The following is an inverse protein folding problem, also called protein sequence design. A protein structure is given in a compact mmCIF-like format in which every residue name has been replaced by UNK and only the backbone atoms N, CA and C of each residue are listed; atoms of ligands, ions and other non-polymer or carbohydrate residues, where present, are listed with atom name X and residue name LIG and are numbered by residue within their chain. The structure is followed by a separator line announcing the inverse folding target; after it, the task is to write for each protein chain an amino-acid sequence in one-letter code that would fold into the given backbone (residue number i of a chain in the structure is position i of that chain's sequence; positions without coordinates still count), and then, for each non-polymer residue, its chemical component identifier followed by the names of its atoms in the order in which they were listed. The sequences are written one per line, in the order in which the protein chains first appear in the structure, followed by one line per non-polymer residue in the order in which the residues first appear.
data_IF_621745011400
#
_entry.id   IF_621745011400
#
_cell.length_a   1.000
_cell.length_b   1.000
_cell.length_c   1.000
_cell.angle_alpha   90.00
_cell.angle_beta   90.00
_cell.angle_gamma   90.00
#
_symmetry.space_group_name_H-M   'P 1'
#
loop_
_entity.id
_entity.type
_entity.pdbx_description
1 polymer ?
#
# COMPACT_ATOMS: atom_id res chain seq x y z
N UNK A 1 3.40 -27.52 22.02
CA UNK A 1 2.59 -27.85 21.10
C UNK A 1 3.35 -27.30 19.84
N UNK A 2 3.30 -28.54 18.91
CA UNK A 2 3.80 -28.54 18.24
C UNK A 2 2.67 -27.45 16.49
N UNK A 3 3.40 -26.59 16.10
CA UNK A 3 2.49 -26.05 14.99
C UNK A 3 2.32 -26.66 13.92
N UNK A 4 1.21 -26.56 13.41
CA UNK A 4 0.61 -27.07 12.34
C UNK A 4 1.11 -26.34 11.12
N UNK A 5 1.57 -26.63 9.97
CA UNK A 5 2.02 -26.27 9.11
C UNK A 5 1.24 -26.71 7.40
N UNK A 6 0.65 -25.46 7.08
CA UNK A 6 0.21 -26.02 5.80
C UNK A 6 1.04 -25.77 4.28
N UNK A 7 0.96 -26.52 3.01
CA UNK A 7 1.80 -26.37 2.10
C UNK A 7 1.60 -25.08 1.57
N UNK A 8 3.03 -24.76 0.85
CA UNK A 8 3.35 -23.35 0.06
C UNK A 8 2.52 -22.99 -1.03
N UNK A 9 1.63 -24.07 -1.86
CA UNK A 9 0.81 -23.71 -2.80
C UNK A 9 -0.67 -23.33 -2.13
N UNK A 10 -0.69 -24.36 -0.83
CA UNK A 10 -1.86 -23.85 -0.23
C UNK A 10 -2.22 -22.53 0.41
N UNK A 11 -1.21 -22.22 0.46
CA UNK A 11 -0.74 -20.45 1.84
C UNK A 11 -1.04 -19.68 0.55
N UNK A 12 -0.49 -20.27 -1.14
CA UNK A 12 -0.69 -19.42 -2.11
C UNK A 12 -2.75 -18.98 -2.73
N UNK A 13 -2.88 -19.82 -2.44
CA UNK A 13 -4.51 -20.28 -3.00
C UNK A 13 -5.31 -19.69 -1.84
N UNK A 14 -5.04 -19.81 -0.46
CA UNK A 14 -6.04 -19.25 0.61
C UNK A 14 -5.41 -18.05 0.44
N UNK A 15 -4.05 -17.10 0.31
CA UNK A 15 -4.21 -15.83 -0.42
C UNK A 15 -5.08 -15.35 -1.21
N UNK A 16 -4.98 -15.78 -2.47
CA UNK A 16 -5.54 -15.60 -3.44
C UNK A 16 -7.03 -15.69 -3.50
N UNK A 17 -7.81 -16.85 -2.70
CA UNK A 17 -9.07 -16.91 -2.53
C UNK A 17 -9.50 -15.85 -1.74
N UNK A 18 -8.72 -15.45 -0.67
CA UNK A 18 -9.11 -14.14 0.58
C UNK A 18 -9.16 -13.12 0.22
N UNK A 19 -8.75 -12.90 -1.13
CA UNK A 19 -8.98 -11.61 -2.41
C UNK A 19 -9.72 -11.74 -3.25
N UNK A 20 -11.03 -12.72 -3.12
CA UNK A 20 -12.13 -12.78 -4.25
C UNK A 20 -13.23 -11.65 -3.94
N UNK A 21 -13.86 -10.65 -3.33
CA UNK A 21 -14.17 -9.70 -3.24
C UNK A 21 -13.20 -8.18 -3.87
N UNK A 22 -12.23 -7.87 -3.83
CA UNK A 22 -11.26 -7.47 -4.50
C UNK A 22 -11.29 -7.81 -5.85
N UNK A 23 -11.11 -8.99 -5.92
CA UNK A 23 -11.19 -9.59 -7.31
C UNK A 23 -12.64 -9.60 -8.43
N UNK A 24 -13.29 -9.35 -7.55
CA UNK A 24 -14.96 -9.54 -8.15
C UNK A 24 -15.43 -7.77 -8.65
N UNK A 25 -14.60 -7.00 -7.29
CA UNK A 25 -15.10 -5.73 -7.77
C UNK A 25 -13.98 -4.82 -8.86
N UNK A 26 -12.74 -5.57 -8.75
CA UNK A 26 -11.80 -5.01 -9.82
C UNK A 26 -12.39 -5.82 -11.52
N UNK A 27 -13.04 -6.63 -11.40
CA UNK A 27 -13.42 -7.16 -12.89
C UNK A 27 -14.72 -6.64 -12.64
N UNK A 28 -16.01 -5.96 -12.23
CA UNK A 28 -17.02 -5.29 -12.28
C UNK A 28 -16.44 -3.60 -12.74
N UNK A 29 -15.32 -3.13 -11.91
CA UNK A 29 -15.13 -1.67 -12.40
C UNK A 29 -14.21 -1.92 -13.91
N UNK A 30 -13.00 -2.93 -14.05
CA UNK A 30 -12.25 -2.29 -14.94
C UNK A 30 -13.44 -3.28 -16.41
N UNK A 31 -14.63 -3.90 -16.17
CA UNK A 31 -15.31 -4.09 -17.31
C UNK A 31 -16.12 -3.14 -17.61
N UNK A 32 -16.72 -2.02 -16.52
CA UNK A 32 -17.28 -1.16 -17.00
C UNK A 32 -16.69 -0.27 -17.53
N UNK A 33 -15.38 0.33 -16.89
CA UNK A 33 -14.44 1.42 -17.90
C UNK A 33 -13.92 0.70 -19.18
N UNK A 34 -13.91 -0.49 -19.60
CA UNK A 34 -13.32 -0.32 -20.92
C UNK A 34 -14.93 -0.48 -21.77
N UNK A 35 -15.72 -0.86 -21.41
CA UNK A 35 -16.84 -0.48 -21.87
C UNK A 35 -17.22 0.74 -22.48
N UNK A 36 -17.30 1.52 -21.10
CA UNK A 36 -18.07 3.16 -21.25
C UNK A 36 -16.27 3.91 -21.38
N UNK A 37 -15.67 3.99 -21.82
CA UNK A 37 -14.04 4.40 -21.71
C UNK A 37 -14.64 5.33 -23.12
N UNK A 38 -15.24 5.60 -23.74
CA UNK A 38 -15.49 6.36 -24.84
C UNK A 38 -15.91 7.67 -24.08
N UNK A 39 -16.88 7.86 -23.06
CA UNK A 39 -18.03 8.80 -22.07
C UNK A 39 -16.86 9.01 -21.33
N UNK A 40 -15.98 8.43 -20.54
CA UNK A 40 -14.79 8.89 -19.46
C UNK A 40 -14.12 9.48 -19.40
N UNK A 41 -13.65 10.69 -20.69
CA UNK A 41 -12.91 11.50 -21.20
C UNK A 41 -11.48 11.15 -20.80
N UNK A 42 -10.90 12.06 -20.13
CA UNK A 42 -9.18 11.64 -19.54
C UNK A 42 -9.18 10.10 -19.29
N UNK A 43 -10.04 9.80 -18.42
CA UNK A 43 -9.80 8.62 -17.54
C UNK A 43 -10.43 7.15 -18.60
N UNK A 44 -10.79 7.64 -19.47
CA UNK A 44 -11.01 6.71 -20.56
C UNK A 44 -9.85 6.39 -21.52
N UNK A 45 -9.03 7.66 -21.82
CA UNK A 45 -7.77 7.61 -22.24
C UNK A 45 -6.47 6.79 -21.62
N UNK A 46 -6.44 6.79 -20.18
CA UNK A 46 -5.59 5.61 -19.74
C UNK A 46 -5.63 4.25 -20.37
N UNK A 47 -7.68 3.98 -20.33
CA UNK A 47 -7.22 2.45 -21.01
C UNK A 47 -6.83 2.28 -22.58
N UNK A 48 -6.03 2.85 -23.28
CA UNK A 48 -5.70 3.07 -24.56
C UNK A 48 -3.95 2.75 -24.46
N UNK A 49 -3.40 2.98 -23.70
CA UNK A 49 -2.20 2.11 -23.25
C UNK A 49 -1.97 1.28 -22.18
N UNK A 50 -1.29 0.20 -22.49
CA UNK A 50 -1.01 -0.90 -21.74
C UNK A 50 -0.63 -0.51 -20.56
N UNK A 51 0.27 0.66 -20.35
CA UNK A 51 0.85 1.25 -19.01
C UNK A 51 -0.10 2.06 -18.14
N UNK A 52 -0.91 2.77 -18.63
CA UNK A 52 -2.44 2.88 -18.13
C UNK A 52 -3.12 2.29 -17.45
N UNK A 53 -3.86 1.17 -18.17
CA UNK A 53 -4.04 -0.26 -17.80
C UNK A 53 -3.43 -0.82 -16.31
N UNK A 54 -2.28 -0.88 -16.32
CA UNK A 54 -1.74 -1.55 -15.33
C UNK A 54 -1.60 -0.64 -14.84
N UNK A 55 -1.68 0.69 -14.73
CA UNK A 55 -1.56 1.77 -12.95
C UNK A 55 -2.65 1.75 -12.42
N UNK A 56 -4.47 1.91 -13.13
CA UNK A 56 -5.47 1.85 -12.86
C UNK A 56 -5.88 0.69 -12.15
N UNK A 57 -5.09 -0.65 -12.81
CA UNK A 57 -5.33 -2.05 -11.96
C UNK A 57 -4.44 -2.04 -10.46
N UNK A 58 -3.62 -1.57 -10.49
CA UNK A 58 -2.68 -1.53 -9.28
C UNK A 58 -3.23 -0.32 -8.14
N UNK A 59 -3.70 0.54 -9.14
CA UNK A 59 -3.90 1.46 -7.54
C UNK A 59 -5.94 1.05 -7.50
N UNK A 60 -6.24 0.53 -8.26
CA UNK A 60 -7.30 -0.22 -7.82
C UNK A 60 -7.42 -1.05 -6.64
N UNK A 61 -6.80 -2.44 -7.38
CA UNK A 61 -6.20 -3.49 -6.64
C UNK A 61 -6.00 -3.22 -4.83
N UNK A 62 -5.04 -2.03 -4.76
CA UNK A 62 -5.01 -1.48 -3.24
C UNK A 62 -5.87 -0.98 -2.42
N UNK A 63 -7.03 0.12 -3.50
CA UNK A 63 -8.10 0.80 -2.98
C UNK A 63 -9.09 -0.10 -2.10
N UNK A 64 -9.88 -1.07 -3.05
CA UNK A 64 -10.09 -2.52 -3.08
C UNK A 64 -9.95 -3.26 -1.62
N UNK A 65 -8.43 -3.41 -1.61
CA UNK A 65 -7.77 -4.21 -0.67
C UNK A 65 -8.28 -3.35 0.78
N UNK A 66 -8.01 -1.73 0.81
CA UNK A 66 -8.38 -1.39 1.78
C UNK A 66 -9.55 -1.31 2.14
N UNK A 67 -11.18 -1.26 1.42
CA UNK A 67 -12.08 -1.22 1.41
C UNK A 67 -12.29 -2.65 2.40
N UNK A 68 -12.09 -4.10 1.68
CA UNK A 68 -12.56 -5.02 2.39
C UNK A 68 -11.36 -5.58 3.29
N UNK A 69 -10.89 -4.60 3.89
CA UNK A 69 -9.57 -5.05 4.50
C UNK A 69 -10.11 -6.32 5.85
N UNK A 70 -11.19 -5.82 6.47
CA UNK A 70 -12.25 -6.72 7.54
C UNK A 70 -12.18 -8.24 6.89
N UNK A 71 -12.69 -8.34 5.60
CA UNK A 71 -13.37 -9.21 5.01
C UNK A 71 -11.88 -10.59 4.54
N UNK A 72 -11.19 -9.44 4.38
CA UNK A 72 -10.21 -10.34 3.68
C UNK A 72 -8.49 -10.63 4.85
N UNK A 73 -9.13 -10.15 5.91
CA UNK A 73 -8.04 -10.04 6.91
C UNK A 73 -8.67 -11.17 7.74
N UNK A 74 -7.91 -12.62 8.34
CA UNK A 74 -8.38 -13.39 8.86
C UNK A 74 -7.86 -12.96 10.52
N UNK A 75 -6.88 -12.16 10.56
CA UNK A 75 -6.55 -11.93 12.29
C UNK A 75 -7.02 -10.37 12.45
N UNK A 76 -7.14 -9.99 13.90
CA UNK A 76 -6.89 -8.68 13.88
C UNK A 76 -5.33 -7.95 13.98
N UNK A 77 -5.14 -6.82 13.07
CA UNK A 77 -3.62 -7.00 12.91
C UNK A 77 -2.68 -6.45 13.34
N UNK A 78 -3.40 -6.06 15.23
CA UNK A 78 -2.58 -5.91 16.42
C UNK A 78 -2.84 -6.46 17.48
N UNK A 79 -3.96 -7.63 17.11
CA UNK A 79 -3.70 -8.86 18.25
C UNK A 79 -2.36 -9.43 18.49
N UNK A 80 -1.73 -9.89 19.21
CA UNK A 80 -0.60 -10.82 19.51
C UNK A 80 -1.09 -12.60 20.21
N UNK A 81 -0.26 -13.26 19.50
CA UNK A 81 -0.94 -14.57 19.98
C UNK A 81 0.60 -15.10 20.22
N UNK A 82 0.93 -15.13 21.19
CA UNK A 82 2.63 -15.75 22.06
C UNK A 82 3.22 -16.46 21.19
N UNK A 83 1.91 -17.84 21.16
CA UNK A 83 2.53 -18.92 20.31
C UNK A 83 2.72 -18.63 18.97
N UNK A 84 2.42 -17.89 18.49
CA UNK A 84 3.01 -17.40 16.69
C UNK A 84 3.79 -16.68 16.97
N UNK A 85 4.92 -16.51 17.53
CA UNK A 85 5.83 -15.44 17.42
C UNK A 85 6.96 -16.30 16.15
N UNK A 86 7.52 -15.43 15.65
CA UNK A 86 8.68 -15.63 14.33
C UNK A 86 7.92 -17.27 14.13
N UNK A 87 6.99 -16.90 13.73
CA UNK A 87 6.11 -18.27 13.20
C UNK A 87 6.34 -18.04 11.36
N UNK A 88 6.70 -18.95 11.18
CA UNK A 88 7.35 -19.21 9.46
C UNK A 88 5.42 -18.96 8.47
N UNK A 89 5.66 -18.85 7.38
CA UNK A 89 4.57 -18.81 6.28
C UNK A 89 3.45 -19.93 6.29
N UNK A 90 2.51 -20.00 6.97
CA UNK A 90 1.54 -21.15 6.92
C UNK A 90 1.35 -22.15 7.70
N UNK A 91 1.33 -21.21 8.54
CA UNK A 91 1.40 -21.81 10.48
C UNK A 91 0.04 -21.44 11.05
N UNK A 92 -0.48 -22.94 11.31
CA UNK A 92 -2.34 -22.70 11.84
C UNK A 92 -1.91 -22.51 13.05
N UNK A 93 -2.67 -21.92 13.63
CA UNK A 93 -3.31 -20.72 15.17
C UNK A 93 -3.86 -22.68 15.75
N UNK A 94 -3.16 -23.00 16.97
CA UNK A 94 -3.82 -23.95 17.45
C UNK A 94 -5.39 -24.07 17.90
N UNK A 95 -5.52 -22.68 18.30
CA UNK A 95 -6.92 -22.10 18.96
C UNK A 95 -7.60 -21.81 17.85
N UNK A 96 -7.69 -20.86 17.15
CA UNK A 96 -8.72 -20.84 16.24
C UNK A 96 -8.51 -21.56 14.88
N UNK A 97 -7.88 -22.11 14.47
CA UNK A 97 -7.33 -23.16 13.44
C UNK A 97 -7.53 -22.51 11.96
N UNK A 98 -7.50 -21.07 12.48
CA UNK A 98 -6.96 -20.18 11.11
C UNK A 98 -5.60 -19.44 10.89
N UNK A 99 -4.93 -19.85 9.67
CA UNK A 99 -3.46 -19.77 9.12
C UNK A 99 -3.36 -18.74 9.33
N UNK A 100 -1.72 -18.12 9.72
CA UNK A 100 -0.86 -17.16 9.58
C UNK A 100 -0.49 -17.35 8.38
N UNK A 101 -0.95 -16.91 7.12
CA UNK A 101 -0.61 -16.67 5.68
C UNK A 101 0.73 -16.10 5.35
N UNK A 102 1.50 -15.10 5.90
CA UNK A 102 2.75 -14.68 5.92
C UNK A 102 3.54 -14.99 6.83
N UNK A 103 3.12 -15.71 8.26
CA UNK A 103 3.44 -15.78 9.10
C UNK A 103 3.16 -15.06 10.17
N UNK A 104 4.14 -15.32 11.53
CA UNK A 104 3.93 -14.54 12.91
C UNK A 104 5.35 -13.44 12.76
N UNK A 105 5.01 -11.74 13.20
CA UNK A 105 6.11 -10.87 13.14
C UNK A 105 6.78 -11.47 14.52
N UNK A 106 7.65 -10.63 15.30
CA UNK A 106 8.69 -10.53 16.36
C UNK A 106 7.50 -10.03 17.64
N UNK A 107 6.42 -9.40 17.07
CA UNK A 107 5.52 -9.53 18.40
C UNK A 107 4.39 -10.22 18.67
N UNK A 108 4.83 -11.51 17.82
CA UNK A 108 3.52 -12.11 17.68
C UNK A 108 2.37 -12.04 17.01
N UNK A 109 2.26 -11.34 15.53
CA UNK A 109 1.37 -10.62 15.06
C UNK A 109 1.12 -11.48 13.73
N UNK A 110 0.37 -11.30 12.97
CA UNK A 110 0.27 -12.19 11.81
C UNK A 110 0.40 -10.92 10.43
N UNK A 111 1.46 -11.24 10.29
CA UNK A 111 2.16 -10.71 8.71
C UNK A 111 1.13 -10.21 7.94
N UNK A 112 0.06 -11.33 7.58
CA UNK A 112 -0.67 -10.71 6.28
C UNK A 112 -1.98 -9.94 6.80
N UNK A 113 -2.46 -9.99 8.13
CA UNK A 113 -3.70 -9.38 8.74
C UNK A 113 -2.60 -7.74 7.87
N UNK A 114 -1.52 -7.54 9.30
CA UNK A 114 -1.04 -6.50 9.10
C UNK A 114 -0.98 -5.59 7.62
N UNK A 115 -0.52 -6.60 6.56
CA UNK A 115 0.04 -5.68 5.29
C UNK A 115 -1.75 -5.44 4.75
N UNK A 116 -2.15 -6.21 4.46
CA UNK A 116 -3.73 -5.78 4.55
C UNK A 116 -4.42 -4.28 5.27
N UNK A 117 -4.38 -4.75 6.50
CA UNK A 117 -4.67 -3.17 6.79
C UNK A 117 -3.88 -2.03 6.61
N UNK A 118 -2.68 -2.39 6.93
CA UNK A 118 -1.93 -1.39 6.31
C UNK A 118 -2.00 -0.34 4.80
N UNK A 119 -2.28 -1.03 3.91
CA UNK A 119 -2.70 -0.21 2.58
C UNK A 119 -4.12 0.68 3.53
N UNK A 120 -4.79 0.50 3.88
CA UNK A 120 -5.95 1.97 4.91
C UNK A 120 -5.01 3.23 5.25
N UNK A 121 -3.63 2.50 5.56
CA UNK A 121 -2.95 3.75 6.26
C UNK A 121 -2.18 4.34 4.92
N UNK A 122 -1.54 3.28 3.88
CA UNK A 122 -1.03 4.34 3.17
C UNK A 122 -1.81 4.81 2.32
N UNK A 123 -2.90 4.38 2.24
CA UNK A 123 -4.37 5.24 0.90
C UNK A 123 -4.29 6.39 1.70
N UNK A 124 -4.11 6.78 2.57
CA UNK A 124 -4.31 8.04 3.25
C UNK A 124 -3.37 8.78 3.31
N UNK A 125 -2.29 8.26 3.86
CA UNK A 125 -0.90 8.95 3.95
C UNK A 125 -0.15 9.32 2.86
N UNK A 126 -0.19 8.33 2.01
CA UNK A 126 0.61 8.96 1.01
C UNK A 126 0.06 10.14 0.30
N UNK A 127 -1.55 10.32 -0.57
CA UNK A 127 -1.72 11.07 -1.15
C UNK A 127 -1.64 12.48 -0.26
N UNK A 128 -1.72 12.36 1.02
CA UNK A 128 -1.65 13.61 1.67
C UNK A 128 -0.76 14.52 1.73
N UNK A 129 0.44 13.47 1.88
CA UNK A 129 1.37 13.19 1.89
C UNK A 129 2.52 14.17 0.87
N UNK A 130 1.90 13.50 -0.19
CA UNK A 130 1.85 14.13 -1.77
C UNK A 130 1.10 15.64 -1.79
N UNK A 131 0.23 15.62 -1.91
CA UNK A 131 -0.59 17.29 -1.87
C UNK A 131 -0.08 18.40 -0.78
N UNK A 132 0.71 17.71 0.18
CA UNK A 132 0.93 18.85 1.35
C UNK A 132 2.74 19.21 0.63
N UNK A 133 3.15 18.17 -0.18
CA UNK A 133 4.32 18.50 -1.00
C UNK A 133 4.38 19.34 -2.29
N UNK A 134 3.29 18.97 -2.74
CA UNK A 134 2.31 19.93 -3.93
C UNK A 134 2.51 21.06 -3.36
N UNK A 135 1.76 21.41 -2.53
CA UNK A 135 1.34 22.81 -2.16
C UNK A 135 2.45 23.71 -1.97
N UNK A 136 3.78 23.30 -0.92
CA UNK A 136 4.72 23.36 -0.68
C UNK A 136 6.17 23.70 -1.91
N UNK A 137 5.80 22.85 -2.72
CA UNK A 137 6.77 22.62 -3.78
C UNK A 137 6.42 24.01 -5.03
N UNK A 138 4.92 23.92 -5.08
CA UNK A 138 4.41 25.19 -6.06
C UNK A 138 4.78 26.63 -5.63
N UNK A 139 3.95 26.81 -3.97
CA UNK A 139 4.22 27.86 -3.71
C UNK A 139 5.77 28.25 -3.55
N UNK A 140 6.37 27.68 -2.96
CA UNK A 140 8.32 28.00 -3.10
C UNK A 140 8.54 27.54 -4.72
N UNK A 141 8.72 27.01 -5.34
CA UNK A 141 9.02 26.59 -6.76
C UNK A 141 8.63 28.13 -8.04
N UNK A 142 7.04 28.14 -7.46
CA UNK A 142 6.69 29.12 -8.67
C UNK A 142 7.54 30.72 -8.72
N UNK A 143 7.73 31.37 -7.41
CA UNK A 143 8.55 32.75 -7.39
C UNK A 143 9.99 32.41 -7.46
N UNK A 144 10.32 31.46 -7.33
CA UNK A 144 11.81 30.65 -7.87
C UNK A 144 11.80 30.65 -9.19
N UNK A 145 11.08 30.39 -10.24
CA UNK A 145 10.99 30.46 -11.50
C UNK A 145 10.53 31.35 -12.45
N UNK A 146 9.78 32.06 -11.16
CA UNK A 146 8.99 33.29 -11.97
C UNK A 146 10.34 34.70 -12.00
N UNK A 147 10.58 35.00 -10.59
CA UNK A 147 11.84 36.35 -10.21
C UNK A 147 13.17 35.60 -10.65
N UNK A 148 13.59 34.23 -10.80
CA UNK A 148 15.05 34.01 -11.00
C UNK A 148 15.71 34.61 -10.12
N UNK A 149 17.03 34.39 -10.64
CA UNK A 149 18.14 35.18 -9.67
C UNK A 149 18.51 34.81 -8.51
N UNK A 150 18.42 35.73 -7.12
CA UNK A 150 18.78 35.31 -5.51
C UNK A 150 18.01 34.21 -5.31
N UNK A 151 16.67 34.65 -5.62
CA UNK A 151 15.34 34.08 -4.88
C UNK A 151 15.53 32.31 -5.53
N UNK A 152 15.68 31.88 -6.76
CA UNK A 152 16.08 30.81 -7.18
C UNK A 152 17.23 30.31 -6.47
N UNK A 153 18.47 30.72 -6.52
CA UNK A 153 19.71 30.21 -5.89
C UNK A 153 19.50 29.63 -4.19
N UNK A 154 18.66 30.76 -3.95
CA UNK A 154 18.53 30.65 -2.19
C UNK A 154 17.66 28.87 -1.94
N UNK A 155 16.40 29.52 -2.32
CA UNK A 155 15.76 28.18 -2.57
C UNK A 155 16.05 26.37 -3.08
N UNK A 156 16.54 26.85 -4.04
CA UNK A 156 17.51 26.02 -4.84
C UNK A 156 18.58 25.43 -4.36
N UNK A 157 19.04 25.85 -3.29
CA UNK A 157 20.20 25.78 -2.42
C UNK A 157 19.50 24.68 -0.74
N UNK A 158 18.56 25.33 -0.53
CA UNK A 158 17.74 24.71 0.75
C UNK A 158 17.05 23.07 0.18
N UNK A 159 16.71 22.99 -1.21
CA UNK A 159 16.03 22.15 -1.59
C UNK A 159 17.24 20.86 -1.69
N UNK A 160 18.51 21.47 -2.08
CA UNK A 160 19.64 20.19 -2.72
C UNK A 160 20.27 19.85 -0.92
N UNK A 161 20.17 21.26 0.23
CA UNK A 161 20.33 20.66 1.09
C UNK A 161 19.60 20.08 2.04
N UNK A 162 18.53 19.56 1.65
CA UNK A 162 17.46 18.65 2.13
C UNK A 162 17.93 17.15 1.43
N UNK A 163 17.58 17.55 0.26
CA UNK A 163 18.19 15.62 -0.71
C UNK A 163 19.53 15.48 -0.56
N UNK A 164 20.50 16.29 -0.13
CA UNK A 164 21.69 15.76 0.52
C UNK A 164 21.90 15.00 1.49
N UNK A 165 20.45 15.07 2.66
CA UNK A 165 20.81 14.16 3.58
C UNK A 165 19.84 12.99 2.93
N UNK A 166 20.63 11.62 3.36
CA UNK A 166 19.71 10.04 3.33
C UNK A 166 18.60 10.03 3.88
N UNK A 167 17.70 9.99 3.42
CA UNK A 167 16.23 10.11 3.80
C UNK A 167 16.19 9.22 4.98
N UNK A 168 16.82 8.11 4.72
CA UNK A 168 16.77 6.12 5.64
C UNK A 168 17.22 7.28 7.07
N UNK A 169 18.56 8.42 7.35
CA UNK A 169 19.08 8.85 8.37
C UNK A 169 18.23 9.65 9.19
N UNK A 170 17.17 10.12 8.27
CA UNK A 170 15.98 11.30 8.73
C UNK A 170 15.15 10.79 9.11
N UNK A 171 15.15 9.27 9.07
CA UNK A 171 13.68 8.62 9.28
C UNK A 171 14.45 7.95 10.88
N UNK A 172 15.10 7.38 10.69
CA UNK A 172 16.54 7.08 12.09
C UNK A 172 16.11 8.20 13.17
N UNK A 173 16.42 9.48 12.89
CA UNK A 173 16.30 9.92 13.56
C UNK A 173 15.23 10.65 14.32
N UNK A 174 13.71 10.21 13.80
CA UNK A 174 12.79 11.16 13.70
C UNK A 174 11.87 9.94 14.52
N UNK A 175 12.28 8.33 14.17
CA UNK A 175 11.28 7.19 14.58
C UNK A 175 11.75 6.53 16.06
N UNK A 176 13.23 6.98 16.86
CA UNK A 176 14.07 6.38 17.80
C UNK A 176 13.11 7.16 19.35
#
# INVERSE_FOLDING_TARGET
MQTEYISAFDVVIGVLWRFWPVWVALILVMGASFTYKKRLGLYGQLFDSGVGIAGVFICLFWLFTAIFASTISPFDPLAQVSVMKDTLPGAVEPASKLVYYFGGDKLARDVFSRMVYGSQIVLIIAPAATGFALMVGITLGLPAGYYGGKIDTLLSFLANLVLAFPVILLFYLLVT
#
